data_IF_817812167857
#
_entry.id   IF_817812167857
#
_cell.length_a   1.000
_cell.length_b   1.000
_cell.length_c   1.000
_cell.angle_alpha   90.00
_cell.angle_beta   90.00
_cell.angle_gamma   90.00
#
_symmetry.space_group_name_H-M   'P 1'
#
loop_
_entity.id
_entity.type
_entity.pdbx_description
1 polymer ?
#
# COMPACT_ATOMS: atom_id res chain seq x y z
N UNK A 1 -23.31 -17.45 -7.05
CA UNK A 1 -23.13 -16.60 -5.95
C UNK A 1 -23.08 -15.08 -6.67
N UNK A 2 -23.84 -13.96 -6.42
CA UNK A 2 -24.24 -12.68 -7.30
C UNK A 2 -22.63 -12.17 -7.11
N UNK A 3 -22.11 -11.27 -7.86
CA UNK A 3 -20.76 -10.67 -7.87
C UNK A 3 -21.11 -9.61 -7.06
N UNK A 4 -20.13 -8.98 -6.27
CA UNK A 4 -20.41 -7.85 -5.81
C UNK A 4 -19.73 -6.65 -6.44
N UNK A 5 -20.23 -5.53 -7.04
CA UNK A 5 -19.60 -4.68 -7.76
C UNK A 5 -18.42 -4.19 -7.00
N UNK A 6 -17.59 -3.81 -7.22
CA UNK A 6 -16.52 -2.91 -7.30
C UNK A 6 -16.68 -1.47 -6.34
N UNK A 7 -17.81 -1.09 -6.77
CA UNK A 7 -18.46 0.39 -6.37
C UNK A 7 -19.19 -0.45 -4.82
N UNK A 8 -19.88 -1.41 -4.43
CA UNK A 8 -20.36 -1.45 -3.24
C UNK A 8 -19.35 -2.15 -2.32
N UNK A 9 -18.11 -2.70 -2.72
CA UNK A 9 -16.95 -3.39 -1.66
C UNK A 9 -16.90 -2.15 -1.20
N UNK A 10 -16.06 -1.17 -2.11
CA UNK A 10 -15.19 -0.05 -1.28
C UNK A 10 -16.53 1.01 -0.91
N UNK A 11 -17.69 0.75 -0.95
CA UNK A 11 -18.55 1.49 0.07
C UNK A 11 -18.38 1.14 1.55
N UNK A 12 -18.56 -0.09 1.68
CA UNK A 12 -18.78 -1.17 2.71
C UNK A 12 -17.54 -1.23 3.46
N UNK A 13 -16.65 -0.93 2.89
CA UNK A 13 -14.96 -1.13 2.97
C UNK A 13 -14.75 0.67 4.16
N UNK A 14 -14.89 1.59 3.05
CA UNK A 14 -15.32 2.74 3.62
C UNK A 14 -15.47 3.02 5.02
N UNK A 15 -16.85 2.77 4.85
CA UNK A 15 -18.00 2.75 6.13
C UNK A 15 -17.59 2.02 7.11
N UNK A 16 -16.82 0.38 7.15
CA UNK A 16 -15.84 -0.47 8.41
C UNK A 16 -14.72 0.14 8.76
N UNK A 17 -14.12 0.67 7.69
CA UNK A 17 -13.08 1.81 8.47
C UNK A 17 -13.48 3.05 9.06
N UNK A 18 -14.00 3.83 9.00
CA UNK A 18 -14.53 5.12 9.39
C UNK A 18 -15.35 4.45 10.68
N UNK A 19 -15.88 3.02 11.08
CA UNK A 19 -16.16 2.90 12.30
C UNK A 19 -15.42 2.51 13.47
N UNK A 20 -14.03 2.40 12.73
CA UNK A 20 -12.91 1.95 13.85
C UNK A 20 -12.73 3.37 15.12
N UNK A 21 -12.20 3.00 16.00
CA UNK A 21 -11.70 3.83 17.32
C UNK A 21 -10.37 4.21 16.88
N UNK A 22 -10.19 5.35 17.39
CA UNK A 22 -8.54 5.70 17.63
C UNK A 22 -7.52 4.39 17.56
N UNK A 23 -8.04 4.27 18.81
CA UNK A 23 -7.36 3.05 19.90
C UNK A 23 -6.57 1.76 19.18
N UNK A 24 -7.95 1.35 17.96
CA UNK A 24 -8.19 0.57 16.83
C UNK A 24 -6.97 0.46 16.39
N UNK A 25 -7.00 1.75 15.59
CA UNK A 25 -6.25 2.41 14.33
C UNK A 25 -4.96 1.96 14.96
N UNK A 26 -4.47 3.39 16.05
CA UNK A 26 -3.21 3.34 16.61
C UNK A 26 -2.71 1.93 17.15
N UNK A 27 -3.63 0.64 17.23
CA UNK A 27 -2.65 -0.34 17.59
C UNK A 27 -2.18 -1.55 16.72
N UNK A 28 -3.35 -0.89 15.66
CA UNK A 28 -2.73 -1.81 14.31
C UNK A 28 -1.74 -1.45 13.82
N UNK A 29 -1.45 0.23 13.87
CA UNK A 29 0.06 0.76 13.44
C UNK A 29 1.05 0.46 13.99
N UNK A 30 0.88 -0.07 15.42
CA UNK A 30 2.01 -0.26 16.25
C UNK A 30 2.42 -1.94 15.90
N UNK A 31 0.95 -2.58 15.63
CA UNK A 31 1.38 -4.03 15.44
C UNK A 31 2.18 -4.10 13.79
N UNK A 32 1.19 -3.49 13.01
CA UNK A 32 2.01 -3.83 11.40
C UNK A 32 3.59 -2.83 11.41
N UNK A 33 4.01 -2.07 12.45
CA UNK A 33 5.40 -1.59 12.54
C UNK A 33 6.61 -2.96 12.79
N UNK A 34 5.74 -3.51 13.91
CA UNK A 34 6.43 -4.91 14.59
C UNK A 34 6.59 -6.01 13.73
N UNK A 35 6.24 -5.89 12.37
CA UNK A 35 6.39 -7.21 11.84
C UNK A 35 8.02 -6.74 11.21
N UNK A 36 8.63 -8.39 10.63
CA UNK A 36 9.98 -8.29 10.12
C UNK A 36 10.22 -7.51 8.87
N UNK A 37 10.45 -6.75 8.34
CA UNK A 37 10.13 -5.46 7.19
C UNK A 37 11.57 -5.79 7.10
N UNK A 38 12.57 -6.23 7.58
CA UNK A 38 14.08 -6.82 6.86
C UNK A 38 13.92 -8.17 6.18
N UNK A 39 13.16 -8.77 6.51
CA UNK A 39 13.22 -10.35 5.55
C UNK A 39 12.50 -9.72 4.30
N UNK A 40 11.18 -8.81 4.23
CA UNK A 40 10.92 -8.41 3.16
C UNK A 40 11.24 -7.60 2.53
N UNK A 41 12.19 -6.41 2.86
CA UNK A 41 12.66 -5.42 1.70
C UNK A 41 14.07 -5.24 2.29
N UNK A 42 14.14 -6.43 1.25
CA UNK A 42 15.57 -7.19 1.29
C UNK A 42 16.61 -5.63 0.86
N UNK A 43 16.44 -5.04 -0.34
CA UNK A 43 17.68 -4.18 -1.24
C UNK A 43 17.11 -2.57 -0.14
N UNK A 44 17.92 -1.65 -0.65
CA UNK A 44 17.89 -0.65 -0.58
C UNK A 44 16.90 0.25 -0.58
N UNK A 45 16.03 0.89 -2.06
CA UNK A 45 15.17 1.36 -1.58
C UNK A 45 13.78 0.44 -1.85
N UNK A 46 12.98 0.82 -1.31
CA UNK A 46 11.56 0.64 -0.74
C UNK A 46 10.67 1.76 -0.60
N UNK A 47 9.40 1.72 -1.44
CA UNK A 47 8.27 2.36 -1.18
C UNK A 47 7.22 1.90 -0.63
N UNK A 48 6.95 3.16 0.11
CA UNK A 48 5.95 2.90 1.22
C UNK A 48 4.59 4.24 0.80
N UNK A 49 3.70 4.38 1.43
CA UNK A 49 2.88 5.64 1.40
C UNK A 49 2.49 6.22 2.68
N UNK A 50 1.80 7.47 2.70
CA UNK A 50 1.70 8.48 3.86
C UNK A 50 -0.08 7.64 3.76
N UNK A 51 -0.59 6.90 5.08
CA UNK A 51 -1.67 6.85 4.96
C UNK A 51 -2.80 7.89 5.78
N UNK A 52 -3.83 7.77 4.58
CA UNK A 52 -4.88 8.39 5.15
C UNK A 52 -5.39 8.25 6.86
N UNK A 53 -6.36 8.89 7.29
CA UNK A 53 -6.71 8.46 9.02
C UNK A 53 -7.50 7.34 9.12
N UNK A 54 -8.27 6.36 8.00
CA UNK A 54 -9.15 5.50 7.96
C UNK A 54 -8.46 4.40 7.34
N UNK A 55 -7.36 4.34 7.46
CA UNK A 55 -6.28 3.78 6.42
C UNK A 55 -5.65 2.69 7.85
N UNK A 56 -4.94 1.78 7.44
CA UNK A 56 -3.70 0.72 7.85
C UNK A 56 -2.67 2.31 8.10
N UNK A 57 -2.38 2.19 9.38
CA UNK A 57 -1.13 3.37 9.74
C UNK A 57 -0.15 2.97 9.52
N UNK A 58 0.70 3.54 8.43
CA UNK A 58 1.94 3.38 7.52
C UNK A 58 3.37 4.18 8.41
N UNK A 59 3.03 4.94 9.80
CA UNK A 59 4.28 6.37 10.46
C UNK A 59 5.20 5.22 11.13
N UNK A 60 4.49 4.00 11.69
CA UNK A 60 5.42 2.73 12.33
C UNK A 60 6.53 2.05 11.39
N UNK A 61 5.61 1.84 10.24
CA UNK A 61 6.17 0.95 8.88
C UNK A 61 7.58 2.11 8.35
N UNK A 62 6.75 3.07 8.16
CA UNK A 62 8.12 3.94 7.64
C UNK A 62 8.82 3.81 8.51
N UNK A 63 8.87 4.13 9.91
CA UNK A 63 10.26 4.77 10.63
C UNK A 63 10.91 3.58 10.72
N UNK A 64 9.96 1.97 10.80
CA UNK A 64 10.78 0.76 11.23
C UNK A 64 11.43 1.05 9.98
N UNK A 65 11.47 0.94 8.26
CA UNK A 65 12.02 0.69 7.01
C UNK A 65 13.40 1.91 6.93
N UNK A 66 13.58 3.31 8.01
CA UNK A 66 13.90 4.04 7.82
C UNK A 66 15.23 3.36 8.81
N UNK A 67 15.00 3.09 10.22
CA UNK A 67 15.70 2.74 11.18
C UNK A 67 16.85 1.19 10.66
N UNK A 68 15.99 0.61 9.75
CA UNK A 68 16.74 -0.40 8.87
C UNK A 68 17.74 0.26 7.46
N UNK A 69 17.87 1.84 8.14
CA UNK A 69 18.66 2.21 6.47
C UNK A 69 18.30 1.89 5.49
N UNK A 70 16.97 1.68 5.34
CA UNK A 70 16.01 1.95 3.36
C UNK A 70 15.91 3.10 3.15
N UNK A 71 16.41 3.34 1.96
CA UNK A 71 15.23 4.61 1.29
C UNK A 71 13.98 4.36 0.89
N UNK A 72 13.32 5.10 1.70
CA UNK A 72 12.08 5.28 1.85
C UNK A 72 11.39 5.97 0.73
N UNK A 73 10.85 5.57 -0.58
CA UNK A 73 10.19 6.81 -1.05
C UNK A 73 8.65 6.59 -1.05
N UNK A 74 8.07 8.05 -1.32
CA UNK A 74 6.51 7.97 -1.19
C UNK A 74 6.14 8.77 -2.34
N UNK A 75 4.67 8.15 -2.51
CA UNK A 75 3.98 9.05 -3.63
C UNK A 75 3.49 10.12 -3.63
N UNK A 76 3.84 11.35 -4.94
CA UNK A 76 2.83 12.13 -5.17
C UNK A 76 2.16 12.36 -6.02
N UNK A 77 1.00 12.93 -6.13
CA UNK A 77 -0.22 12.57 -6.48
C UNK A 77 -0.01 13.50 -7.96
N UNK A 78 -0.18 13.32 -9.42
CA UNK A 78 0.15 14.46 -9.93
C UNK A 78 -1.43 14.19 -11.49
N UNK A 79 -1.24 14.83 -12.19
CA UNK A 79 -2.44 15.11 -13.11
C UNK A 79 -2.18 13.89 -14.07
N UNK A 80 -3.70 13.40 -14.04
CA UNK A 80 -4.04 12.21 -14.81
C UNK A 80 -3.72 10.72 -14.48
N UNK A 81 -3.63 11.07 -12.52
CA UNK A 81 -3.88 9.82 -11.71
C UNK A 81 -2.09 9.04 -12.00
N UNK A 82 -1.36 9.69 -12.14
CA UNK A 82 -0.27 9.28 -12.33
C UNK A 82 0.62 9.55 -10.82
N UNK A 83 1.74 9.12 -10.74
CA UNK A 83 2.60 9.19 -9.29
C UNK A 83 3.83 9.70 -9.71
N UNK A 84 4.44 10.84 -9.06
CA UNK A 84 5.41 10.78 -8.97
C UNK A 84 6.30 10.57 -7.28
N UNK A 85 7.91 10.46 -7.03
CA UNK A 85 8.24 9.83 -6.16
C UNK A 85 9.39 10.77 -5.48
N UNK A 86 9.60 10.69 -4.17
CA UNK A 86 9.97 11.95 -3.51
C UNK A 86 10.62 10.87 -2.29
N UNK A 87 11.56 11.17 -1.25
CA UNK A 87 12.40 10.41 -0.21
C UNK A 87 11.48 11.37 1.30
N UNK A 88 11.23 10.11 1.88
CA UNK A 88 10.60 10.33 3.15
C UNK A 88 11.38 10.94 3.97
N UNK A 89 12.70 11.37 3.57
CA UNK A 89 13.81 12.29 4.82
C UNK A 89 13.59 13.91 4.42
N UNK A 90 12.38 14.19 3.38
CA UNK A 90 12.30 15.41 3.03
C UNK A 90 10.70 16.27 4.23
N UNK A 91 10.88 17.21 4.25
CA UNK A 91 9.98 18.45 4.53
C UNK A 91 8.39 17.30 3.58
N UNK A 92 7.66 17.27 4.25
CA UNK A 92 6.49 16.79 3.71
C UNK A 92 5.41 17.76 3.73
N UNK A 93 4.71 18.12 2.72
CA UNK A 93 4.06 19.23 2.26
C UNK A 93 2.73 18.65 2.39
N UNK A 94 1.48 19.10 2.87
CA UNK A 94 0.38 18.70 2.65
C UNK A 94 -0.66 18.76 1.30
N UNK A 95 -1.14 18.48 0.38
CA UNK A 95 -1.61 18.57 -0.79
C UNK A 95 -3.10 18.96 -0.59
N UNK A 96 -4.35 19.49 -1.78
CA UNK A 96 -5.53 19.97 -1.47
C UNK A 96 -6.19 18.57 -1.52
N UNK A 97 -6.10 17.59 -1.61
CA UNK A 97 -6.60 16.11 -0.91
C UNK A 97 -6.33 15.81 0.68
N UNK A 98 -5.82 16.53 1.47
CA UNK A 98 -5.06 16.79 3.03
C UNK A 98 -3.99 15.43 2.83
N UNK A 99 -3.60 14.97 2.01
CA UNK A 99 -2.61 13.92 2.20
C UNK A 99 -0.98 14.79 1.93
N UNK A 100 -0.26 14.03 3.03
CA UNK A 100 1.34 14.85 2.97
C UNK A 100 1.88 14.08 1.91
N UNK A 101 3.02 14.84 1.08
CA UNK A 101 3.80 14.43 -0.40
C UNK A 101 5.03 15.07 0.62
N UNK A 102 5.84 14.69 0.10
CA UNK A 102 7.46 14.39 -0.08
C UNK A 102 7.69 15.65 -1.57
N UNK A 103 9.03 16.12 -1.27
CA UNK A 103 9.17 17.04 -2.45
C UNK A 103 9.55 16.26 -3.60
N UNK A 104 9.70 16.37 -4.86
CA UNK A 104 9.89 15.17 -5.74
C UNK A 104 11.27 14.87 -6.01
N UNK A 105 11.56 13.63 -6.30
CA UNK A 105 12.92 13.46 -7.15
C UNK A 105 13.18 12.53 -8.44
N UNK A 106 14.10 12.42 -8.81
CA UNK A 106 14.13 11.15 -9.68
C UNK A 106 14.21 9.60 -9.27
N UNK A 107 13.31 9.41 -8.97
CA UNK A 107 13.26 7.86 -8.40
C UNK A 107 12.66 6.60 -9.40
N UNK A 108 13.36 5.88 -10.27
CA UNK A 108 12.85 5.02 -10.78
C UNK A 108 12.26 3.58 -9.64
N UNK A 109 10.99 3.08 -9.36
CA UNK A 109 10.52 2.26 -8.69
C UNK A 109 10.35 0.81 -8.94
N UNK A 110 10.85 0.73 -10.13
CA UNK A 110 10.64 -0.77 -10.49
C UNK A 110 12.66 -1.16 -9.99
N UNK A 111 13.56 -0.12 -9.38
CA UNK A 111 14.89 -0.81 -8.91
C UNK A 111 13.96 -1.22 -7.45
N UNK A 112 13.35 -0.64 -6.71
CA UNK A 112 12.81 -0.89 -5.50
C UNK A 112 13.11 -2.85 -5.24
N UNK A 113 13.16 -2.69 -3.71
CA UNK A 113 12.88 -3.78 -3.37
C UNK A 113 11.91 -4.53 -3.11
N UNK A 114 10.55 -3.65 -2.81
CA UNK A 114 9.78 -3.39 -2.49
C UNK A 114 8.42 -2.54 -2.56
N UNK A 115 7.77 -2.74 -2.87
CA UNK A 115 6.22 -1.95 -3.02
C UNK A 115 5.08 -1.81 -2.00
N UNK A 116 5.31 -0.80 -1.29
CA UNK A 116 3.65 -1.16 -0.27
C UNK A 116 2.98 0.15 -1.09
N UNK A 117 1.37 -0.91 -1.12
CA UNK A 117 0.58 -0.58 -1.87
C UNK A 117 -0.41 -0.47 -0.66
N UNK A 118 -1.09 0.54 -1.06
CA UNK A 118 -3.16 0.88 -0.09
C UNK A 118 -3.96 -0.01 -0.92
N UNK A 119 -4.75 -0.23 -0.24
CA UNK A 119 -5.99 -1.48 -0.67
C UNK A 119 -7.31 -0.98 0.44
N UNK A 120 -8.38 -1.30 -0.31
CA UNK A 120 -9.66 -0.99 0.98
C UNK A 120 -9.60 -2.61 0.90
N UNK A 121 -9.63 -3.81 0.09
CA UNK A 121 -9.58 -4.84 0.09
C UNK A 121 -8.78 -5.61 -0.27
N UNK A 122 -8.34 -7.06 -0.17
CA UNK A 122 -7.67 -7.76 -1.23
C UNK A 122 -7.63 -9.50 -0.93
N UNK A 123 -8.00 -9.81 -1.97
CA UNK A 123 -7.94 -11.66 -2.10
C UNK A 123 -6.44 -12.19 -1.86
N UNK A 124 -6.82 -13.34 -1.03
CA UNK A 124 -5.99 -14.54 -1.05
C UNK A 124 -5.01 -14.88 -2.54
N UNK A 125 -6.04 -14.57 -3.67
CA UNK A 125 -5.71 -14.96 -4.97
C UNK A 125 -4.98 -13.66 -4.95
N UNK A 126 -4.39 -12.80 -4.84
CA UNK A 126 -3.72 -11.76 -5.12
C UNK A 126 -4.36 -10.53 -5.58
N UNK A 127 -5.35 -10.40 -5.72
CA UNK A 127 -6.59 -9.47 -6.55
C UNK A 127 -6.45 -8.68 -5.29
N UNK A 128 -6.23 -7.05 -5.62
CA UNK A 128 -6.98 -6.38 -4.89
C UNK A 128 -7.47 -4.73 -4.86
N UNK A 129 -8.33 -4.35 -4.29
CA UNK A 129 -9.52 -3.17 -4.31
C UNK A 129 -8.92 -2.22 -3.87
N UNK A 130 -8.30 -1.31 -4.75
CA UNK A 130 -8.22 0.22 -4.36
C UNK A 130 -9.61 1.13 -4.14
N UNK A 131 -9.43 2.31 -4.02
CA UNK A 131 -10.35 3.52 -4.27
C UNK A 131 -11.08 4.07 -5.83
N UNK A 132 -10.63 3.76 -6.57
CA UNK A 132 -10.88 3.77 -7.80
C UNK A 132 -10.40 4.50 -8.73
N UNK A 133 -9.32 5.78 -8.36
CA UNK A 133 -8.91 6.42 -9.15
C UNK A 133 -7.62 5.72 -9.66
N UNK A 134 -7.17 4.66 -9.39
CA UNK A 134 -6.27 4.01 -10.86
C UNK A 134 -4.90 4.47 -10.32
N UNK A 135 -4.48 5.06 -9.87
CA UNK A 135 -2.79 5.94 -9.00
C UNK A 135 -2.02 4.58 -9.07
N UNK A 136 -2.18 3.25 -8.23
CA UNK A 136 -1.10 2.60 -8.37
C UNK A 136 -1.25 1.60 -9.52
N UNK A 137 -2.27 0.97 -10.42
CA UNK A 137 -2.38 0.34 -11.37
C UNK A 137 -1.26 1.16 -12.74
N UNK A 138 -1.64 1.95 -13.00
CA UNK A 138 -0.83 3.43 -13.20
C UNK A 138 0.59 2.58 -13.43
N UNK A 139 0.82 2.82 -11.82
CA UNK A 139 2.08 3.16 -11.61
C UNK A 139 2.51 1.59 -12.08
N UNK A 140 2.11 0.66 -11.58
CA UNK A 140 2.85 -0.74 -11.32
C UNK A 140 2.64 -0.82 -12.56
N UNK A 141 2.02 -0.73 -13.97
CA UNK A 141 1.62 -0.90 -15.14
C UNK A 141 3.39 -0.92 -16.05
N UNK A 142 4.61 -0.08 -15.39
CA UNK A 142 5.29 0.26 -15.65
C UNK A 142 6.55 -0.87 -15.13
N UNK A 143 6.50 -1.39 -14.46
CA UNK A 143 6.84 -2.16 -13.22
C UNK A 143 6.63 -3.64 -13.60
N UNK A 144 8.31 -4.60 -13.68
CA UNK A 144 8.09 -6.17 -13.75
C UNK A 144 7.18 -6.72 -12.71
N UNK A 145 6.64 -7.75 -12.84
CA UNK A 145 6.04 -8.45 -11.51
C UNK A 145 7.49 -9.35 -10.61
N UNK A 146 7.18 -9.39 -10.15
CA UNK A 146 8.27 -10.10 -8.61
C UNK A 146 8.43 -11.43 -9.59
N UNK A 147 7.46 -11.84 -10.05
CA UNK A 147 8.16 -13.82 -10.44
C UNK A 147 9.22 -12.80 -11.93
N UNK A 148 8.82 -11.92 -12.48
CA UNK A 148 9.86 -11.34 -13.62
C UNK A 148 10.81 -10.46 -12.66
N UNK A 149 11.12 -10.49 -11.94
CA UNK A 149 12.81 -9.78 -11.39
C UNK A 149 12.13 -8.24 -10.61
N UNK A 150 10.88 -8.12 -10.60
CA UNK A 150 11.06 -6.43 -10.25
C UNK A 150 10.40 -6.81 -8.49
N UNK A 151 10.14 -5.52 -8.07
CA UNK A 151 9.93 -5.38 -6.64
C UNK A 151 8.70 -6.57 -6.23
N UNK A 152 8.95 -6.29 -4.81
CA UNK A 152 7.93 -7.54 -3.98
C UNK A 152 6.87 -6.00 -3.85
N UNK A 153 5.24 -7.18 -4.51
CA UNK A 153 4.05 -6.06 -4.21
C UNK A 153 3.82 -6.56 -2.69
N UNK A 154 3.52 -5.51 -1.98
CA UNK A 154 3.52 -5.75 -1.10
C UNK A 154 1.75 -4.91 0.17
N UNK A 155 0.99 -5.67 0.27
CA UNK A 155 -0.23 -4.93 0.40
C UNK A 155 -0.55 -4.85 2.04
N UNK A 156 -1.04 -3.42 2.29
CA UNK A 156 -1.36 -3.24 3.88
C UNK A 156 -2.91 -2.83 4.15
N UNK A 157 -3.58 -4.03 4.64
CA UNK A 157 -4.80 -3.55 5.03
C UNK A 157 -5.18 -3.69 6.77
N UNK A 158 -6.67 -3.92 6.89
CA UNK A 158 -6.80 -4.38 8.85
C UNK A 158 -7.31 -6.09 8.12
N UNK A 159 -7.08 -6.62 9.30
CA UNK A 159 -7.42 -8.02 9.49
C UNK A 159 -8.78 -8.61 8.82
N UNK A 160 -9.37 -7.97 8.86
CA UNK A 160 -11.15 -8.12 8.41
C UNK A 160 -11.39 -7.60 6.84
N UNK A 161 -10.28 -6.93 6.23
CA UNK A 161 -10.26 -6.45 5.00
C UNK A 161 -9.42 -7.44 3.83
N UNK A 162 -9.28 -8.77 4.85
CA UNK A 162 -8.87 -9.88 3.85
C UNK A 162 -9.70 -10.94 3.63
N UNK A 163 -10.00 -11.37 2.37
CA UNK A 163 -10.85 -12.07 1.29
C UNK A 163 -10.83 -13.14 0.75
N UNK A 164 -10.94 -14.24 0.00
CA UNK A 164 -10.91 -15.57 -0.86
C UNK A 164 -10.25 -14.30 -1.85
N UNK A 165 -11.03 -13.44 -2.45
CA UNK A 165 -10.76 -12.86 -3.69
C UNK A 165 -11.77 -11.52 -3.57
N UNK A 166 -11.28 -10.43 -4.50
CA UNK A 166 -11.89 -9.37 -4.61
C UNK A 166 -12.53 -8.73 -6.22
N UNK A 167 -13.61 -7.90 -6.61
CA UNK A 167 -13.68 -7.69 -7.60
C UNK A 167 -12.62 -7.15 -8.31
N UNK A 168 -11.47 -7.92 -9.74
CA UNK A 168 -10.82 -7.00 -10.12
C UNK A 168 -11.15 -7.35 -11.82
N UNK A 169 -10.44 -6.52 -12.38
CA UNK A 169 -10.21 -6.35 -13.95
C UNK A 169 -8.64 -6.71 -14.41
N UNK A 170 -9.01 -7.58 -15.86
CA UNK A 170 -7.59 -7.94 -16.40
C UNK A 170 -6.65 -7.23 -16.48
N UNK A 171 -6.73 -5.67 -16.05
CA UNK A 171 -5.48 -4.83 -16.12
C UNK A 171 -4.96 -4.46 -14.50
N UNK A 172 -5.78 -4.82 -13.57
CA UNK A 172 -5.49 -4.65 -12.28
C UNK A 172 -4.24 -5.13 -11.97
N UNK A 173 -3.17 -4.24 -11.16
CA UNK A 173 -1.97 -5.38 -10.91
C UNK A 173 -2.75 -6.44 -9.66
N UNK A 174 -1.61 -7.44 -9.79
CA UNK A 174 -1.72 -8.35 -8.45
C UNK A 174 -0.69 -7.97 -7.73
N UNK A 175 -0.75 -8.38 -6.37
CA UNK A 175 0.30 -8.19 -5.05
C UNK A 175 0.87 -9.75 -4.61
N UNK A 176 1.69 -9.82 -3.95
CA UNK A 176 2.75 -10.75 -4.06
C UNK A 176 2.72 -11.31 -2.74
N UNK A 177 2.18 -10.04 -1.53
CA UNK A 177 2.52 -10.50 -0.30
C UNK A 177 1.03 -9.31 0.56
N UNK A 178 0.32 -9.73 1.45
CA UNK A 178 -0.73 -9.23 2.24
C UNK A 178 -0.27 -9.13 3.73
N UNK A 179 0.36 -8.01 4.19
CA UNK A 179 0.42 -7.92 5.45
C UNK A 179 -0.92 -6.89 6.00
N UNK A 180 -1.09 -7.61 7.26
CA UNK A 180 -2.29 -7.16 8.52
C UNK A 180 -1.62 -7.03 9.32
N UNK A 181 -2.06 -6.33 10.54
CA UNK A 181 -1.90 -6.38 11.88
C UNK A 181 -1.55 -7.55 12.98
N UNK A 182 -2.19 -8.75 12.59
CA UNK A 182 -1.95 -9.71 13.32
C UNK A 182 -1.10 -11.10 12.34
N UNK A 183 -0.71 -10.36 10.78
CA UNK A 183 -0.18 -11.73 10.05
C UNK A 183 0.45 -11.18 8.98
N UNK A 184 1.72 -11.69 8.25
CA UNK A 184 2.09 -11.93 6.59
C UNK A 184 1.28 -13.18 5.76
N UNK A 185 1.10 -12.89 5.09
CA UNK A 185 0.11 -13.81 3.89
C UNK A 185 1.26 -13.71 2.18
N UNK A 186 1.92 -14.71 2.49
CA UNK A 186 2.34 -15.05 0.91
C UNK A 186 1.52 -15.32 0.01
N UNK A 187 1.41 -14.91 -1.57
CA UNK A 187 0.51 -15.18 -2.57
C UNK A 187 1.03 -16.09 -3.37
N UNK A 188 0.75 -17.14 -3.35
CA UNK A 188 1.15 -18.51 -4.27
C UNK A 188 0.98 -18.18 -5.51
#
# INVERSE_FOLDING_TARGET
>A
MVSRSKDTVREQSMSSRSARSSAEISAAGSALGNHDWAAMCKGQLVTCFVSMATEPPTTQVRTKLCELGKDVALPIMKPGNSLAWGFDDTELVKNSYGIYEPIPAEIDISNASAILIPALRVGRDGSRLGRGAGYYDRALAQVPTYASGGPLRICLVFDDEVDESVPSEVHDALIDVIVTPSQILQIN
#
